data_IF_681642769959
#
_entry.id   IF_681642769959
#
_cell.length_a   1.000
_cell.length_b   1.000
_cell.length_c   1.000
_cell.angle_alpha   90.00
_cell.angle_beta   90.00
_cell.angle_gamma   90.00
#
_symmetry.space_group_name_H-M   'P 1'
#
loop_
_entity.id
_entity.type
_entity.pdbx_description
1 polymer ?
#
# COMPACT_ATOMS: atom_id res chain seq x y z
N UNK A 1 -13.83 11.99 12.32
CA UNK A 1 -12.28 12.48 12.62
C UNK A 1 -12.33 11.95 10.82
N UNK A 2 -11.72 12.90 10.09
CA UNK A 2 -11.37 12.58 9.09
C UNK A 2 -9.95 11.68 8.48
N UNK A 3 -10.04 10.52 7.72
CA UNK A 3 -8.53 9.86 7.82
C UNK A 3 -8.13 10.23 6.71
N UNK A 4 -6.29 10.42 6.54
CA UNK A 4 -6.24 11.21 5.45
C UNK A 4 -4.98 10.30 5.31
N UNK A 5 -4.57 10.53 3.96
CA UNK A 5 -3.77 9.43 3.53
C UNK A 5 -2.65 10.24 2.45
N UNK A 6 -1.13 10.03 2.52
CA UNK A 6 -0.30 10.69 1.72
C UNK A 6 -0.51 10.99 -0.21
N UNK A 7 -0.41 11.69 -0.78
CA UNK A 7 -1.20 11.75 -1.74
C UNK A 7 -0.09 11.10 -2.92
N UNK A 8 1.15 10.60 -2.15
CA UNK A 8 1.96 9.96 -3.60
C UNK A 8 1.54 8.35 -3.30
N UNK A 9 0.29 8.44 -2.46
CA UNK A 9 -0.45 7.11 -2.66
C UNK A 9 -0.91 6.53 -4.00
N UNK A 10 -1.27 7.71 -4.50
CA UNK A 10 -2.16 7.72 -5.57
C UNK A 10 -1.57 8.40 -6.94
N UNK A 11 -0.22 7.91 -6.42
CA UNK A 11 0.82 8.38 -7.88
C UNK A 11 0.50 7.46 -8.79
N UNK A 12 0.25 8.11 -10.24
CA UNK A 12 0.02 6.83 -11.08
C UNK A 12 -1.60 7.70 -11.94
N UNK A 13 -2.35 8.11 -11.16
CA UNK A 13 -3.39 8.47 -11.70
C UNK A 13 -3.88 8.79 -12.50
N UNK A 14 -2.63 10.48 -12.89
CA UNK A 14 -2.74 11.44 -13.66
C UNK A 14 -2.36 10.94 -15.42
N UNK A 15 -1.34 9.99 -15.12
CA UNK A 15 -1.03 9.02 -16.20
C UNK A 15 -2.02 8.12 -16.45
N UNK A 16 -2.95 7.13 -15.87
CA UNK A 16 -3.49 6.53 -16.31
C UNK A 16 -4.92 7.14 -16.72
N UNK A 17 -5.01 8.48 -16.14
CA UNK A 17 -6.69 9.71 -17.00
C UNK A 17 -5.93 9.74 -18.22
N UNK A 18 -4.56 10.23 -18.39
CA UNK A 18 -4.01 10.49 -19.70
C UNK A 18 -4.14 9.23 -20.71
N UNK A 19 -3.63 8.34 -20.82
CA UNK A 19 -3.71 6.51 -21.49
C UNK A 19 -5.26 6.62 -22.17
N UNK A 20 -6.30 6.99 -20.63
CA UNK A 20 -7.89 6.88 -21.05
C UNK A 20 -8.65 7.55 -21.86
N UNK A 21 -7.53 9.20 -21.98
CA UNK A 21 -8.02 10.38 -22.61
C UNK A 21 -9.48 10.76 -22.32
N UNK A 22 -9.31 10.96 -20.48
CA UNK A 22 -10.47 11.05 -19.47
C UNK A 22 -10.16 12.31 -19.23
N UNK A 23 -10.36 13.46 -19.02
CA UNK A 23 -10.54 14.65 -18.13
C UNK A 23 -10.74 14.62 -16.52
N UNK A 24 -9.73 14.51 -15.66
CA UNK A 24 -10.12 14.33 -14.72
C UNK A 24 -10.27 15.22 -13.52
N UNK A 25 -10.24 16.42 -14.08
CA UNK A 25 -10.91 17.75 -13.23
C UNK A 25 -12.08 17.83 -12.72
N UNK A 26 -13.24 17.60 -13.67
CA UNK A 26 -14.69 17.62 -12.97
C UNK A 26 -14.31 16.64 -11.53
N UNK A 27 -13.92 15.13 -11.99
CA UNK A 27 -14.28 14.43 -11.04
C UNK A 27 -12.83 14.61 -9.54
N UNK A 28 -11.89 15.10 -10.03
CA UNK A 28 -11.40 15.57 -8.77
C UNK A 28 -12.27 16.53 -8.27
N UNK A 29 -12.52 17.79 -8.28
CA UNK A 29 -13.89 18.81 -8.21
C UNK A 29 -14.46 18.43 -7.06
N UNK A 30 -15.53 17.30 -7.77
CA UNK A 30 -16.06 16.85 -7.15
C UNK A 30 -15.78 15.63 -5.84
N UNK A 31 -14.38 15.85 -5.42
CA UNK A 31 -13.89 15.11 -4.73
C UNK A 31 -13.32 15.96 -3.46
N UNK A 32 -13.11 17.01 -3.67
CA UNK A 32 -12.57 18.34 -3.22
C UNK A 32 -10.57 18.15 -2.99
N UNK A 33 -10.40 17.22 -4.48
CA UNK A 33 -9.29 17.24 -4.71
C UNK A 33 -8.79 18.26 -5.75
N UNK A 34 -7.45 18.64 -5.43
CA UNK A 34 -6.86 19.77 -6.62
C UNK A 34 -5.73 19.12 -7.44
N UNK A 35 -5.54 19.34 -8.48
CA UNK A 35 -4.97 18.94 -9.30
C UNK A 35 -3.25 19.21 -8.36
N UNK A 36 -3.10 20.39 -7.93
CA UNK A 36 -1.82 20.53 -7.55
C UNK A 36 -1.34 19.44 -6.06
N UNK A 37 -2.35 19.46 -5.34
CA UNK A 37 -2.42 17.76 -4.15
C UNK A 37 -1.95 16.87 -4.64
N UNK A 38 -2.01 16.56 -6.19
CA UNK A 38 -2.08 15.54 -6.69
C UNK A 38 -0.24 15.05 -6.74
N UNK A 39 0.46 16.40 -7.71
CA UNK A 39 1.56 16.39 -7.88
C UNK A 39 2.58 16.46 -6.51
N UNK A 40 2.17 17.03 -5.69
CA UNK A 40 2.69 17.02 -4.57
C UNK A 40 2.51 15.82 -3.62
N UNK A 41 3.93 14.96 -3.76
CA UNK A 41 4.03 13.31 -3.03
C UNK A 41 3.47 13.66 -1.70
N UNK A 42 3.72 15.12 -0.93
CA UNK A 42 3.42 15.46 0.78
C UNK A 42 2.73 15.92 1.34
N UNK A 43 1.43 16.35 0.24
CA UNK A 43 0.19 16.63 0.59
C UNK A 43 -0.36 15.24 1.19
N UNK A 44 -1.45 15.66 2.09
CA UNK A 44 -2.35 14.67 2.14
C UNK A 44 -3.92 15.26 1.93
N UNK A 45 -4.43 13.82 1.42
CA UNK A 45 -5.44 13.64 0.85
C UNK A 45 -6.85 13.13 1.67
N UNK A 46 -7.70 13.42 1.79
CA UNK A 46 -8.69 12.53 2.53
C UNK A 46 -9.25 11.54 1.82
N UNK A 47 -8.76 9.89 2.69
CA UNK A 47 -9.03 9.20 2.30
C UNK A 47 -9.89 8.39 1.44
N UNK A 48 -11.14 8.90 2.37
CA UNK A 48 -12.51 8.44 1.97
C UNK A 48 -12.65 9.02 -0.09
N UNK A 49 -12.50 10.43 -0.04
CA UNK A 49 -12.54 11.31 -0.99
C UNK A 49 -11.86 10.46 -2.17
N UNK A 50 -10.45 9.51 -2.20
CA UNK A 50 -9.36 8.87 -2.87
C UNK A 50 -10.08 7.81 -3.21
N UNK A 51 -10.98 7.44 -2.36
CA UNK A 51 -11.67 6.05 -2.81
C UNK A 51 -12.63 5.69 -3.37
N UNK A 52 -13.34 7.35 -3.47
CA UNK A 52 -14.74 7.20 -4.11
C UNK A 52 -14.19 8.19 -5.33
N UNK A 53 -13.19 8.88 -5.58
CA UNK A 53 -12.68 9.09 -6.75
C UNK A 53 -12.27 8.19 -7.86
N UNK A 54 -11.44 7.04 -7.18
CA UNK A 54 -11.04 5.93 -8.05
C UNK A 54 -12.61 4.75 -8.49
N UNK A 55 -13.19 4.53 -7.51
CA UNK A 55 -14.62 3.90 -7.79
C UNK A 55 -15.65 4.88 -8.82
N UNK A 56 -15.40 6.23 -8.96
CA UNK A 56 -16.20 7.05 -10.08
C UNK A 56 -15.31 6.85 -11.32
N UNK A 57 -14.45 7.00 -10.78
CA UNK A 57 -13.38 6.97 -12.11
C UNK A 57 -13.28 5.77 -12.83
N UNK A 58 -13.34 4.84 -12.60
CA UNK A 58 -13.71 3.29 -13.09
C UNK A 58 -14.98 3.31 -13.91
N UNK A 59 -15.83 3.52 -13.15
CA UNK A 59 -17.43 3.49 -13.66
C UNK A 59 -17.08 4.96 -14.97
N UNK A 60 -16.74 5.62 -14.74
CA UNK A 60 -16.94 6.64 -15.92
C UNK A 60 -16.11 6.54 -16.66
N UNK A 61 -14.77 6.70 -16.39
CA UNK A 61 -14.06 6.23 -17.58
C UNK A 61 -14.06 4.76 -18.68
N UNK A 62 -15.07 3.89 -17.67
CA UNK A 62 -15.40 2.30 -18.34
C UNK A 62 -13.56 1.80 -18.00
N UNK A 63 -13.01 1.95 -17.01
CA UNK A 63 -11.63 1.44 -16.62
C UNK A 63 -11.86 0.51 -15.56
N UNK A 64 -12.54 -0.92 -15.55
CA UNK A 64 -12.49 -1.72 -14.70
C UNK A 64 -11.23 -2.58 -13.67
N UNK A 65 -10.46 -2.21 -14.59
CA UNK A 65 -9.15 -1.98 -13.62
C UNK A 65 -8.59 -1.14 -13.60
N UNK A 66 -8.78 -0.01 -13.02
CA UNK A 66 -8.64 1.15 -12.79
C UNK A 66 -7.26 0.83 -11.85
N UNK A 67 -7.64 0.59 -10.59
CA UNK A 67 -6.59 -0.01 -9.11
C UNK A 67 -5.18 -0.69 -9.69
N UNK A 68 -5.32 -1.62 -10.63
CA UNK A 68 -4.45 -2.38 -10.99
C UNK A 68 -3.43 -1.76 -12.25
N UNK A 69 -4.07 -0.77 -13.13
CA UNK A 69 -3.34 0.03 -13.62
C UNK A 69 -2.72 1.26 -13.00
N UNK A 70 -3.25 1.99 -12.19
CA UNK A 70 -2.20 2.87 -11.09
C UNK A 70 -1.59 1.90 -10.53
N UNK A 71 -1.61 1.07 -9.62
CA UNK A 71 -0.45 0.52 -9.43
C UNK A 71 0.81 -0.22 -10.02
N UNK A 72 0.76 0.21 -11.26
CA UNK A 72 2.07 0.11 -12.16
C UNK A 72 2.98 0.90 -11.94
N UNK A 73 2.50 1.96 -11.50
CA UNK A 73 3.01 3.37 -11.44
C UNK A 73 3.69 3.72 -10.15
N UNK A 74 3.92 2.60 -9.40
CA UNK A 74 3.80 3.10 -7.59
C UNK A 74 4.88 2.07 -7.68
N UNK A 75 6.01 2.57 -6.97
CA UNK A 75 7.73 1.83 -6.77
C UNK A 75 7.51 2.36 -4.93
N UNK A 76 8.52 1.86 -4.13
CA UNK A 76 8.46 1.71 -2.72
C UNK A 76 8.71 3.33 -2.22
N UNK A 77 8.85 4.31 -3.30
CA UNK A 77 9.50 5.70 -2.98
C UNK A 77 8.03 6.27 -2.73
N UNK A 78 6.93 5.80 -3.31
CA UNK A 78 5.43 6.49 -2.76
C UNK A 78 5.29 6.13 -1.43
N UNK A 79 6.19 5.30 -0.17
CA UNK A 79 6.01 4.93 1.16
C UNK A 79 7.09 6.39 1.61
N UNK A 80 8.17 6.96 0.92
CA UNK A 80 8.80 7.88 1.60
C UNK A 80 9.84 7.14 2.68
N UNK A 81 9.40 8.10 3.98
CA UNK A 81 10.53 7.24 5.01
C UNK A 81 10.11 6.01 5.68
N UNK A 82 8.74 5.78 5.18
CA UNK A 82 8.57 4.05 5.39
C UNK A 82 9.08 3.06 3.86
N UNK A 83 9.52 3.87 3.13
CA UNK A 83 9.96 3.12 1.91
C UNK A 83 11.83 2.80 2.44
N UNK A 84 12.39 4.15 3.06
CA UNK A 84 13.52 3.77 3.33
C UNK A 84 14.03 2.65 4.52
N UNK A 85 12.91 2.82 5.39
CA UNK A 85 12.77 2.13 6.66
C UNK A 85 12.51 0.55 6.36
N UNK A 86 12.40 0.27 4.81
CA UNK A 86 11.52 -0.97 4.62
C UNK A 86 12.25 -1.52 4.14
N UNK A 87 13.74 -0.69 3.69
CA UNK A 87 14.83 -1.23 2.49
C UNK A 87 15.92 -1.46 3.77
N UNK A 88 15.78 -0.63 5.01
CA UNK A 88 16.86 -1.03 6.16
C UNK A 88 16.70 -2.83 6.87
N UNK A 89 15.24 -3.56 6.50
CA UNK A 89 15.59 -4.37 7.01
C UNK A 89 16.40 -5.79 6.41
N UNK A 90 17.03 -6.15 7.63
CA UNK A 90 18.16 -7.51 7.13
C UNK A 90 17.30 -9.01 6.81
N UNK A 91 15.94 -8.97 6.21
CA UNK A 91 14.72 -9.58 6.20
C UNK A 91 13.69 -9.31 5.58
N UNK A 92 12.79 -10.10 4.68
CA UNK A 92 12.07 -10.26 4.01
C UNK A 92 10.49 -9.87 5.38
N UNK A 93 10.92 -11.08 6.31
CA UNK A 93 10.10 -10.60 7.52
C UNK A 93 10.46 -9.45 8.20
N UNK A 94 11.37 -8.84 8.27
CA UNK A 94 11.10 -7.03 8.62
C UNK A 94 10.95 -6.44 8.04
N UNK A 95 11.01 -6.43 6.47
CA UNK A 95 10.24 -5.53 5.51
C UNK A 95 8.47 -5.65 5.99
N UNK A 96 8.23 -6.81 6.26
CA UNK A 96 6.74 -6.79 6.95
C UNK A 96 6.34 -6.55 7.92
N UNK A 97 7.53 -6.53 8.82
CA UNK A 97 6.82 -6.75 10.58
C UNK A 97 6.93 -4.51 10.42
N UNK A 98 8.05 -4.33 9.85
CA UNK A 98 7.89 -2.37 9.50
C UNK A 98 6.86 -2.04 8.78
N UNK A 99 6.80 -3.07 7.70
CA UNK A 99 5.40 -2.35 7.22
C UNK A 99 4.03 -2.36 8.21
N UNK A 100 3.81 -3.16 8.76
CA UNK A 100 3.19 -3.31 9.40
C UNK A 100 2.63 -2.56 10.75
N UNK A 101 4.25 -2.06 11.20
CA UNK A 101 4.00 -1.12 12.51
C UNK A 101 4.26 0.25 11.85
N UNK A 102 4.22 0.43 10.75
CA UNK A 102 4.76 1.89 10.59
C UNK A 102 3.78 2.51 9.31
N UNK A 103 3.23 1.62 8.44
CA UNK A 103 2.41 1.80 7.64
C UNK A 103 0.99 3.19 7.72
N UNK A 104 0.79 3.15 9.16
CA UNK A 104 0.14 5.05 9.55
C UNK A 104 1.10 5.77 8.88
N UNK A 105 1.87 5.97 9.46
CA UNK A 105 2.83 7.29 8.15
C UNK A 105 2.41 7.73 6.76
N UNK A 106 2.08 6.77 6.05
CA UNK A 106 1.59 6.74 4.66
C UNK A 106 0.03 7.08 5.10
N UNK A 107 -0.92 6.35 5.57
CA UNK A 107 -2.01 6.73 5.81
C UNK A 107 -2.54 5.56 7.05
N UNK A 108 -3.17 6.15 8.31
CA UNK A 108 -3.69 5.69 9.92
C UNK A 108 -5.12 4.76 8.96
N UNK A 109 -5.75 4.94 7.92
CA UNK A 109 -7.15 3.77 7.15
C UNK A 109 -6.39 2.55 7.07
N UNK A 110 -4.93 2.45 6.49
CA UNK A 110 -4.38 1.25 5.92
C UNK A 110 -3.54 0.38 7.10
N UNK A 111 -3.77 -1.09 6.91
CA UNK A 111 -2.73 -1.72 7.81
C UNK A 111 -2.56 -3.01 6.82
N UNK A 112 -1.54 -3.71 7.19
CA UNK A 112 -0.97 -4.79 6.65
C UNK A 112 -0.43 -5.15 7.72
N UNK A 113 -0.57 -6.93 7.68
CA UNK A 113 -0.20 -8.04 8.61
C UNK A 113 0.23 -8.64 8.08
N UNK A 114 1.27 -10.15 8.72
CA UNK A 114 1.35 -11.14 8.80
C UNK A 114 0.93 -12.20 9.29
N UNK A 115 0.29 -13.50 8.70
CA UNK A 115 -0.05 -14.40 9.20
C UNK A 115 1.16 -15.34 8.72
N UNK A 116 1.69 -16.35 9.66
CA UNK A 116 2.66 -16.78 9.70
C UNK A 116 2.34 -18.31 9.07
N UNK A 117 1.04 -18.56 9.29
CA UNK A 117 0.63 -19.65 8.54
C UNK A 117 -0.29 -19.60 7.73
N UNK A 118 -0.47 -20.02 6.33
CA UNK A 118 -1.82 -19.85 5.66
C UNK A 118 -2.42 -21.22 5.31
N UNK A 119 -3.82 -21.07 5.83
CA UNK A 119 -4.68 -21.91 6.00
C UNK A 119 -5.15 -22.47 4.93
N UNK A 120 -4.35 -22.22 3.43
CA UNK A 120 -4.79 -22.32 2.01
C UNK A 120 -3.92 -22.85 1.39
N UNK A 121 -2.45 -22.85 1.59
CA UNK A 121 -1.28 -23.24 1.09
C UNK A 121 -0.42 -23.56 1.94
N UNK A 122 0.15 -24.99 2.02
CA UNK A 122 1.16 -25.46 2.83
C UNK A 122 2.67 -24.81 2.44
N UNK A 123 3.60 -24.56 3.41
CA UNK A 123 4.24 -23.65 3.39
C UNK A 123 4.52 -22.21 2.86
N UNK A 124 3.16 -21.99 3.21
CA UNK A 124 2.88 -20.41 3.00
C UNK A 124 2.60 -19.05 4.14
N UNK A 125 2.77 -18.26 4.05
CA UNK A 125 2.77 -16.74 5.05
C UNK A 125 1.29 -16.41 3.91
N UNK A 126 0.22 -15.59 4.62
CA UNK A 126 -0.72 -14.58 4.20
C UNK A 126 0.03 -13.42 4.80
N UNK A 127 0.30 -12.40 3.79
CA UNK A 127 0.20 -10.80 3.60
C UNK A 127 -1.21 -10.09 3.39
N UNK A 128 -1.49 -9.89 4.44
CA UNK A 128 -3.28 -9.63 4.58
C UNK A 128 -3.27 -7.90 4.55
N UNK A 129 -4.14 -7.19 3.94
CA UNK A 129 -3.84 -6.02 3.60
C UNK A 129 -5.68 -5.60 4.07
N UNK A 130 -6.15 -4.38 5.11
CA UNK A 130 -7.37 -4.28 5.58
C UNK A 130 -7.12 -2.59 5.12
N UNK A 131 -8.55 -1.91 4.42
CA UNK A 131 -9.01 -0.50 4.25
C UNK A 131 -9.62 -0.67 6.08
N UNK A 132 -9.11 0.60 6.86
CA UNK A 132 -9.63 0.61 8.33
C UNK A 132 -10.28 1.99 8.41
N UNK A 133 -11.38 2.24 7.30
CA UNK A 133 -12.22 3.34 7.18
C UNK A 133 -13.52 2.71 7.39
N UNK A 134 -15.12 3.51 8.33
CA UNK A 134 -15.97 3.69 7.93
C UNK A 134 -16.79 4.12 6.79
N UNK A 135 -16.19 3.08 6.02
CA UNK A 135 -17.31 3.41 5.19
C UNK A 135 -18.10 2.25 3.98
N UNK A 136 -19.56 2.90 3.44
CA UNK A 136 -20.16 1.88 3.16
C UNK A 136 -20.09 1.64 1.08
N UNK A 137 -18.93 2.31 0.91
CA UNK A 137 -18.90 2.21 -0.66
C UNK A 137 -18.07 1.46 -0.83
N UNK A 138 -18.38 0.67 -2.38
CA UNK A 138 -17.12 -0.50 -2.67
C UNK A 138 -15.93 0.41 -2.44
N UNK A 139 -14.87 -0.66 -2.74
CA UNK A 139 -13.26 0.02 -2.42
C UNK A 139 -12.39 -0.73 -3.26
N UNK A 140 -12.95 -1.48 -4.46
CA UNK A 140 -12.29 -2.52 -5.07
C UNK A 140 -11.41 -2.16 -5.93
N UNK A 141 -11.12 -0.56 -6.28
CA UNK A 141 -10.34 -0.23 -6.71
C UNK A 141 -9.05 0.03 -6.10
N UNK A 142 -9.65 0.48 -5.07
CA UNK A 142 -8.47 0.82 -3.87
C UNK A 142 -7.87 -0.62 -3.24
N UNK A 143 -8.16 -1.54 -3.37
CA UNK A 143 -7.69 -2.95 -2.65
C UNK A 143 -7.05 -3.52 -3.77
N UNK A 144 -7.06 -3.00 -5.04
CA UNK A 144 -6.60 -3.48 -6.00
C UNK A 144 -5.29 -3.02 -6.10
N UNK A 145 -5.45 -1.76 -6.19
CA UNK A 145 -4.32 -0.68 -6.16
C UNK A 145 -3.19 -1.28 -4.92
N UNK A 146 -3.50 -1.15 -3.74
CA UNK A 146 -2.76 -1.72 -2.56
C UNK A 146 -2.42 -3.26 -2.67
N UNK A 147 -3.15 -4.24 -3.09
CA UNK A 147 -2.60 -5.45 -3.15
C UNK A 147 -1.69 -5.47 -5.24
N UNK A 148 -1.44 -4.32 -5.62
CA UNK A 148 -0.94 -4.42 -6.89
C UNK A 148 0.42 -3.59 -6.60
N UNK A 149 0.34 -2.67 -5.58
CA UNK A 149 1.42 -1.89 -5.13
C UNK A 149 2.42 -2.81 -4.23
N UNK A 150 1.67 -3.15 -3.08
CA UNK A 150 2.29 -4.37 -2.47
C UNK A 150 3.07 -5.50 -3.13
N UNK A 151 2.27 -6.25 -4.46
CA UNK A 151 2.77 -7.32 -4.67
C UNK A 151 3.82 -6.50 -5.26
N UNK A 152 4.10 -5.69 -6.13
CA UNK A 152 5.20 -5.25 -7.13
C UNK A 152 6.14 -4.59 -6.05
N UNK A 153 6.10 -4.21 -4.92
CA UNK A 153 7.63 -3.67 -4.02
C UNK A 153 7.77 -4.92 -3.45
N UNK A 154 7.13 -6.22 -2.73
CA UNK A 154 8.05 -7.18 -2.30
C UNK A 154 8.41 -8.25 -3.01
N UNK A 155 8.27 -7.72 -4.25
CA UNK A 155 8.67 -8.59 -5.50
C UNK A 155 10.01 -7.53 -6.46
N UNK A 156 10.10 -6.65 -5.79
CA UNK A 156 11.30 -6.04 -6.08
C UNK A 156 12.59 -6.95 -5.29
N UNK A 157 11.96 -5.68 -3.74
CA UNK A 157 12.75 -6.47 -2.54
C UNK A 157 12.76 -7.71 -2.37
N UNK A 158 12.40 -8.84 -2.94
CA UNK A 158 13.19 -10.36 -2.57
C UNK A 158 13.45 -10.83 -4.30
N UNK A 159 13.56 -10.08 -5.34
CA UNK A 159 13.91 -10.36 -6.30
C UNK A 159 13.61 -11.86 -6.98
N UNK A 160 14.65 -12.85 -7.22
CA UNK A 160 14.83 -14.21 -7.36
C UNK A 160 14.01 -14.85 -5.95
N UNK A 161 13.83 -14.57 -5.27
CA UNK A 161 13.15 -15.30 -3.95
C UNK A 161 11.86 -15.13 -3.69
N UNK A 162 10.61 -14.16 -4.53
CA UNK A 162 10.12 -13.60 -5.00
C UNK A 162 9.41 -14.82 -5.23
N UNK A 163 8.16 -15.66 -4.72
CA UNK A 163 7.19 -16.35 -4.99
C UNK A 163 6.09 -16.35 -4.53
N UNK A 164 4.95 -15.87 -5.46
CA UNK A 164 3.48 -15.81 -4.83
C UNK A 164 2.72 -16.74 -4.89
N UNK A 165 2.01 -17.13 -4.87
CA UNK A 165 0.87 -18.64 -4.66
C UNK A 165 -0.38 -18.49 -5.30
N UNK A 166 -1.14 -17.26 -4.78
CA UNK A 166 -1.91 -16.63 -5.08
C UNK A 166 -2.41 -15.43 -4.40
N UNK A 167 -3.74 -14.85 -4.82
CA UNK A 167 -4.01 -13.65 -4.46
C UNK A 167 -5.83 -13.42 -4.16
N UNK A 168 -5.65 -13.53 -2.64
CA UNK A 168 -7.15 -13.48 -2.29
C UNK A 168 -7.65 -11.84 -2.60
N UNK A 169 -8.98 -11.85 -3.11
CA UNK A 169 -9.26 -11.09 -3.36
C UNK A 169 -11.20 -11.01 -2.48
N UNK A 170 -11.71 -10.11 -1.97
CA UNK A 170 -12.40 -9.91 -1.10
C UNK A 170 -13.98 -9.28 -1.82
N UNK A 171 -13.54 -8.66 -2.96
CA UNK A 171 -14.98 -8.78 -3.91
C UNK A 171 -14.88 -9.56 -5.45
N UNK A 172 -15.89 -9.34 -6.30
CA UNK A 172 -15.72 -10.41 -7.15
C UNK A 172 -15.02 -8.55 -8.21
N UNK A 173 -14.49 -9.31 -9.52
CA UNK A 173 -13.29 -8.77 -9.99
C UNK A 173 -14.40 -8.21 -11.42
N UNK A 174 -14.32 -6.74 -11.50
CA UNK A 174 -14.81 -6.38 -12.72
C UNK A 174 -14.75 -6.52 -14.11
N UNK A 175 -13.13 -6.78 -13.79
CA UNK A 175 -12.76 -7.58 -15.57
C UNK A 175 -12.84 -9.12 -15.50
N UNK A 176 -11.92 -9.56 -16.65
CA UNK A 176 -11.82 -10.69 -16.41
C UNK A 176 -11.01 -11.17 -15.20
N UNK A 177 -10.70 -12.62 -14.99
CA UNK A 177 -10.11 -13.13 -13.58
C UNK A 177 -8.55 -13.22 -14.29
N UNK A 178 -8.47 -13.82 -15.96
CA UNK A 178 -7.21 -13.87 -16.71
C UNK A 178 -6.52 -12.56 -16.67
N UNK A 179 -7.07 -11.17 -16.40
CA UNK A 179 -6.43 -10.15 -16.44
C UNK A 179 -5.88 -9.69 -14.92
N UNK A 180 -6.58 -10.08 -13.67
CA UNK A 180 -5.71 -10.38 -12.96
C UNK A 180 -4.23 -11.28 -12.64
N UNK A 181 -4.41 -12.28 -13.10
CA UNK A 181 -3.57 -13.63 -13.62
C UNK A 181 -2.47 -12.89 -14.34
N UNK A 182 -2.64 -12.51 -15.25
CA UNK A 182 -1.46 -11.81 -16.07
C UNK A 182 -1.20 -10.76 -15.56
N UNK A 183 -1.68 -9.86 -14.60
CA UNK A 183 -0.68 -8.80 -13.60
C UNK A 183 -0.43 -9.38 -12.70
N UNK A 184 -0.64 -10.25 -12.01
CA UNK A 184 -0.35 -10.97 -10.51
C UNK A 184 0.85 -11.77 -10.64
N UNK A 185 0.73 -12.43 -11.94
CA UNK A 185 1.60 -13.86 -12.48
C UNK A 185 1.24 -14.88 -11.74
N UNK A 186 -0.12 -15.19 -11.19
CA UNK A 186 -0.58 -15.77 -10.21
C UNK A 186 -2.19 -16.53 -9.48
N UNK A 187 -2.55 -17.35 -9.15
CA UNK A 187 -3.94 -17.96 -9.40
C UNK A 187 -4.52 -16.86 -8.18
N UNK A 188 -5.87 -16.31 -8.47
CA UNK A 188 -6.69 -15.41 -7.57
C UNK A 188 -8.09 -16.02 -7.53
N UNK A 189 -7.96 -16.12 -6.18
CA UNK A 189 -9.34 -16.34 -5.19
C UNK A 189 -10.06 -15.37 -4.75
N UNK A 190 -11.40 -15.33 -5.31
CA UNK A 190 -12.83 -14.25 -5.71
C UNK A 190 -12.74 -14.91 -4.26
N UNK A 191 -14.07 -13.84 -3.85
CA UNK A 191 -14.99 -14.27 -2.86
C UNK A 191 -14.44 -14.43 -1.12
N UNK A 192 -13.04 -13.77 -1.30
CA UNK A 192 -12.55 -14.22 -0.24
C UNK A 192 -13.16 -13.46 1.10
N UNK A 193 -12.69 -13.77 2.30
CA UNK A 193 -12.87 -12.48 3.31
C UNK A 193 -11.74 -11.38 3.64
N UNK A 194 -10.98 -11.58 3.19
CA UNK A 194 -9.88 -10.81 3.52
C UNK A 194 -8.66 -10.68 1.84
N UNK A 195 -8.35 -9.34 1.96
CA UNK A 195 -7.59 -8.49 0.45
C UNK A 195 -5.99 -9.63 1.10
N UNK A 196 -5.27 -10.38 0.46
CA UNK A 196 -4.12 -11.28 0.42
C UNK A 196 -3.54 -11.44 -0.44
N UNK A 197 -1.75 -11.30 -0.44
CA UNK A 197 -0.66 -12.30 -0.91
C UNK A 197 -0.87 -13.25 -0.83
N UNK A 198 -0.89 -14.35 -0.83
CA UNK A 198 -0.14 -15.84 -0.22
C UNK A 198 1.30 -16.08 -0.97
N UNK A 199 2.06 -15.86 0.40
CA UNK A 199 3.47 -16.06 -0.48
C UNK A 199 4.16 -17.10 -0.17
N UNK A 200 5.23 -17.81 -0.63
CA UNK A 200 6.08 -19.10 -0.09
C UNK A 200 6.39 -18.37 1.22
N UNK A 201 7.06 -19.76 1.64
CA UNK A 201 7.65 -19.27 3.40
C UNK A 201 8.91 -18.95 3.00
N UNK A 202 9.50 -19.42 1.97
CA UNK A 202 11.12 -19.27 1.53
C UNK A 202 11.15 -17.66 0.88
N UNK A 203 10.22 -16.90 0.44
CA UNK A 203 10.31 -15.89 0.57
C UNK A 203 10.08 -14.55 1.67
N UNK A 204 9.24 -15.51 2.61
CA UNK A 204 9.56 -14.37 3.95
C UNK A 204 11.02 -14.70 4.84
N UNK A 205 12.11 -15.93 4.43
CA UNK A 205 12.60 -16.15 5.08
C UNK A 205 13.94 -15.43 4.13
N UNK A 206 14.01 -15.30 3.44
CA UNK A 206 14.88 -14.41 2.11
C UNK A 206 15.56 -13.29 2.21
N UNK A 207 16.58 -12.47 2.21
CA UNK A 207 16.93 -11.52 2.24
C UNK A 207 16.76 -10.25 1.34
N UNK A 208 16.21 -9.19 1.28
CA UNK A 208 16.02 -8.38 0.50
C UNK A 208 17.36 -8.17 -0.31
N UNK A 209 16.89 -7.79 -1.74
CA UNK A 209 18.20 -7.43 -2.25
C UNK A 209 19.08 -5.99 -2.17
N UNK A 210 18.02 -5.04 -2.30
CA UNK A 210 18.18 -3.66 -2.07
C UNK A 210 18.77 -3.20 -0.88
N UNK A 211 19.54 -3.93 0.64
CA UNK A 211 19.92 -3.90 1.63
C UNK A 211 20.98 -2.42 1.49
N UNK A 212 20.50 -1.38 2.26
CA UNK A 212 21.92 -0.50 2.07
C UNK A 212 21.97 -0.13 3.85
N UNK A 213 23.27 -0.71 3.72
CA UNK A 213 23.50 -0.29 5.36
C UNK A 213 23.46 1.05 5.70
N UNK A 214 23.54 1.88 4.76
CA UNK A 214 23.72 3.74 4.73
C UNK A 214 21.89 4.14 5.57
N UNK A 215 20.98 3.29 4.72
CA UNK A 215 19.68 4.14 4.87
C UNK A 215 19.01 3.17 6.43
N UNK A 216 20.37 2.03 6.74
CA UNK A 216 19.64 1.66 8.26
C UNK A 216 20.23 2.29 9.26
N UNK A 217 21.34 3.04 9.32
CA UNK A 217 21.31 4.06 10.33
C UNK A 217 20.48 5.03 10.11
N UNK A 218 20.05 5.82 9.32
CA UNK A 218 19.00 6.69 8.68
C UNK A 218 17.44 6.40 9.96
N UNK A 219 17.36 4.89 9.25
CA UNK A 219 15.84 4.53 9.30
C UNK A 219 16.13 3.86 11.29
N UNK A 220 16.87 3.47 11.60
CA UNK A 220 17.01 3.56 12.76
C UNK A 220 17.09 4.71 13.72
N UNK A 221 18.00 5.80 13.49
CA UNK A 221 18.12 6.96 13.83
C UNK A 221 16.60 7.50 13.79
N UNK A 222 15.64 8.05 12.94
CA UNK A 222 14.32 8.17 12.58
C UNK A 222 13.32 7.61 13.61
N UNK A 223 13.50 6.04 13.13
CA UNK A 223 12.95 5.68 14.44
C UNK A 223 13.06 5.52 16.05
N UNK A 224 14.44 5.56 16.43
CA UNK A 224 15.00 6.39 17.77
C UNK A 224 14.16 7.82 17.91
N UNK A 225 14.71 8.31 17.19
CA UNK A 225 14.47 10.18 17.51
C UNK A 225 12.75 10.21 17.66
N UNK A 226 12.03 9.23 17.31
CA UNK A 226 10.09 9.48 17.01
C UNK A 226 9.22 8.31 17.54
N UNK A 227 9.82 7.35 17.43
CA UNK A 227 8.87 6.50 18.35
C UNK A 227 9.80 5.73 19.48
N UNK A 228 10.64 5.96 19.70
CA UNK A 228 11.21 5.60 21.36
C UNK A 228 10.56 5.12 22.45
N UNK A 229 9.06 5.06 22.99
CA UNK A 229 8.13 4.37 23.82
C UNK A 229 7.46 3.24 23.30
N UNK A 230 7.59 2.74 21.96
CA UNK A 230 6.61 1.58 21.40
C UNK A 230 7.30 0.46 21.83
N UNK A 231 8.37 0.29 22.70
CA UNK A 231 9.01 -1.25 22.66
C UNK A 231 8.96 -1.77 23.91
N UNK A 232 7.46 -1.45 24.21
CA UNK A 232 6.63 -2.04 25.47
C UNK A 232 5.53 -2.61 24.80
N UNK A 233 5.27 -3.93 24.21
CA UNK A 233 4.35 -4.52 23.95
C UNK A 233 3.33 -3.88 22.75
N UNK A 234 3.70 -3.90 21.55
CA UNK A 234 2.74 -4.24 19.88
C UNK A 234 2.39 -5.32 20.11
N UNK A 235 2.13 -6.17 21.12
CA UNK A 235 1.19 -7.78 20.91
C UNK A 235 -0.10 -7.40 21.89
N UNK A 236 -1.20 -7.27 21.52
CA UNK A 236 -2.73 -7.35 21.92
C UNK A 236 -3.04 -6.32 22.48
N UNK A 237 -3.78 -5.49 21.56
CA UNK A 237 -4.70 -4.39 21.90
C UNK A 237 -4.05 -3.15 21.75
N UNK A 238 -4.95 -2.89 20.39
CA UNK A 238 -5.17 -1.04 19.75
C UNK A 238 -5.34 -0.21 21.15
N UNK A 239 -4.53 0.68 21.34
CA UNK A 239 -4.46 1.50 21.90
C UNK A 239 -3.85 2.63 21.33
N UNK A 240 -5.30 3.61 20.43
CA UNK A 240 -4.60 4.82 19.59
C UNK A 240 -3.44 5.69 20.72
N UNK A 241 -2.48 6.09 19.90
CA UNK A 241 -2.32 7.51 19.82
C UNK A 241 -3.25 8.72 19.65
N UNK A 242 -3.75 8.93 21.13
CA UNK A 242 -4.61 10.42 21.07
C UNK A 242 -3.49 11.13 20.26
N UNK A 243 -4.54 12.14 19.22
CA UNK A 243 -3.69 13.75 18.76
C UNK A 243 -2.62 13.14 18.24
N UNK A 244 -2.48 12.48 16.72
CA UNK A 244 -1.32 12.99 15.89
C UNK A 244 -1.77 14.36 15.60
N UNK A 245 -1.06 15.47 16.05
CA UNK A 245 -0.18 16.44 15.35
C UNK A 245 0.46 16.26 14.09
N UNK A 246 0.20 16.76 13.02
CA UNK A 246 0.82 16.68 12.11
C UNK A 246 2.21 17.54 12.46
N UNK A 247 3.38 16.84 11.95
CA UNK A 247 4.07 18.06 12.11
C UNK A 247 4.47 18.28 11.05
N UNK A 248 4.45 19.63 11.22
CA UNK A 248 4.41 20.53 9.82
C UNK A 248 6.22 20.89 9.65
N UNK A 249 6.12 20.82 8.37
CA UNK A 249 7.36 20.76 7.44
C UNK A 249 8.93 20.27 8.34
N UNK A 250 9.29 18.88 7.84
CA UNK A 250 10.91 19.52 7.28
C UNK A 250 11.15 19.09 5.58
N UNK A 251 11.61 20.49 5.51
CA UNK A 251 12.17 20.06 4.30
C UNK A 251 13.74 19.88 4.31
N UNK A 252 13.51 18.65 3.72
CA UNK A 252 15.02 17.84 3.60
C UNK A 252 15.67 18.92 2.32
N UNK A 253 15.94 19.59 2.29
CA UNK A 253 17.00 20.39 1.10
C UNK A 253 17.81 19.18 0.95
N UNK A 254 17.99 18.35 -0.27
CA UNK A 254 19.00 18.08 -0.54
C UNK A 254 19.90 19.04 -1.40
N UNK A 255 21.54 18.85 -0.97
CA UNK A 255 22.51 19.69 -1.50
C UNK A 255 23.02 18.74 -2.43
#
# INVERSE_FOLDING_TARGET
MTIMVHASGIRGYLEVMQDLNFDPKPLLAQHEITLEQIRQDDAWLDQKSVIDLYEHTAYLARCPDLGLRISKHQDISILGILGLIMQSASSMRGVIDYTSDFLFLHGPGLAISLKEQSSLFEDAIDVIFEIRINSYVPQRQTIDNCLGTTHCILKWLAAENYKLKAVSLPHMPLVSIKEYQRFFGAPILINQNRAALHLSRHTLDSQPHSTNPALREIAEDYIHRYFRNSAGKVSANVRKPSAFIYPHHVQIKYM
#
